data_IF_620261884986
#
_entry.id   IF_620261884986
#
_cell.length_a   1.000
_cell.length_b   1.000
_cell.length_c   1.000
_cell.angle_alpha   90.00
_cell.angle_beta   90.00
_cell.angle_gamma   90.00
#
_symmetry.space_group_name_H-M   'P 1'
#
loop_
_entity.id
_entity.type
_entity.pdbx_description
1 polymer ?
#
# COMPACT_ATOMS: atom_id res chain seq x y z
N UNK A 1 3.11 23.03 -11.56
CA UNK A 1 3.94 21.62 -11.78
C UNK A 1 2.74 20.66 -11.64
N UNK A 2 3.55 19.60 -12.26
CA UNK A 2 2.43 18.50 -12.79
C UNK A 2 2.28 17.80 -10.97
N UNK A 3 1.10 17.76 -10.54
CA UNK A 3 0.60 17.16 -9.38
C UNK A 3 0.33 15.93 -9.72
N UNK A 4 0.91 15.09 -10.59
CA UNK A 4 0.94 13.63 -11.13
C UNK A 4 0.88 12.60 -9.63
N UNK A 5 -0.31 12.15 -9.59
CA UNK A 5 -0.09 10.99 -8.11
C UNK A 5 0.53 9.75 -8.58
N UNK A 6 1.25 9.45 -7.82
CA UNK A 6 1.95 8.18 -8.53
C UNK A 6 1.27 7.00 -7.87
N UNK A 7 0.64 6.00 -8.82
CA UNK A 7 0.27 5.00 -8.53
C UNK A 7 1.76 3.78 -7.94
N UNK A 8 1.41 2.61 -7.16
CA UNK A 8 2.25 1.75 -6.86
C UNK A 8 1.40 0.43 -6.40
N UNK A 9 1.75 -0.13 -6.97
CA UNK A 9 1.22 -1.72 -6.93
C UNK A 9 2.30 -2.68 -5.99
N UNK A 10 1.75 -3.12 -4.39
CA UNK A 10 2.32 -4.14 -3.83
C UNK A 10 2.07 -5.55 -3.49
N UNK A 11 2.31 -6.43 -3.64
CA UNK A 11 2.41 -7.64 -3.53
C UNK A 11 3.12 -8.11 -2.28
N UNK A 12 2.19 -8.91 -1.62
CA UNK A 12 2.23 -9.81 0.23
C UNK A 12 2.22 -8.09 0.75
N UNK A 13 1.61 -7.20 0.45
CA UNK A 13 1.16 -6.06 1.61
C UNK A 13 0.42 -6.74 2.81
N UNK A 14 0.01 -7.83 3.26
CA UNK A 14 -0.53 -7.78 4.01
C UNK A 14 0.29 -8.14 5.34
N UNK A 15 1.63 -7.99 5.30
CA UNK A 15 2.39 -8.27 6.74
C UNK A 15 3.62 -8.28 6.57
N UNK A 16 4.38 -7.94 7.70
CA UNK A 16 5.76 -7.90 7.47
C UNK A 16 6.25 -6.66 6.77
N UNK A 17 7.48 -6.78 5.45
CA UNK A 17 7.85 -5.72 4.75
C UNK A 17 7.00 -5.03 3.46
N UNK A 18 6.22 -5.66 3.33
CA UNK A 18 4.90 -5.53 2.23
C UNK A 18 3.96 -4.03 3.00
N UNK A 19 4.40 -4.57 4.06
CA UNK A 19 2.83 -3.86 4.95
C UNK A 19 3.88 -2.91 5.07
N UNK A 20 5.13 -2.40 5.68
CA UNK A 20 6.09 -1.63 6.08
C UNK A 20 6.06 -0.19 4.95
N UNK A 21 6.32 -0.98 4.13
CA UNK A 21 6.27 -0.21 2.82
C UNK A 21 4.93 0.25 2.20
N UNK A 22 4.04 -0.58 2.40
CA UNK A 22 2.93 0.53 1.92
C UNK A 22 2.25 1.44 3.03
N UNK A 23 2.86 1.20 3.96
CA UNK A 23 2.38 2.69 4.89
C UNK A 23 3.04 4.06 4.63
N UNK A 24 4.71 3.36 4.29
CA UNK A 24 5.73 4.75 4.07
C UNK A 24 4.84 4.98 2.95
N UNK A 25 4.65 4.49 1.94
CA UNK A 25 4.20 4.81 0.38
C UNK A 25 2.46 5.82 0.86
N UNK A 26 1.89 5.30 1.40
CA UNK A 26 0.67 6.03 1.27
C UNK A 26 1.00 7.63 2.40
N UNK A 27 2.00 7.67 3.44
CA UNK A 27 2.47 8.93 3.83
C UNK A 27 3.41 9.81 3.08
N UNK A 28 3.80 9.23 1.93
CA UNK A 28 4.38 9.92 0.84
C UNK A 28 3.12 10.59 -0.20
N UNK A 29 2.04 10.28 0.16
CA UNK A 29 0.76 10.30 -0.82
C UNK A 29 0.96 10.09 -2.50
N UNK A 30 1.35 8.31 -1.98
CA UNK A 30 1.41 7.46 -3.19
C UNK A 30 -0.33 6.98 -3.27
N UNK A 31 -0.72 6.70 -4.30
CA UNK A 31 -1.56 5.90 -4.47
C UNK A 31 -1.70 4.32 -4.87
N UNK A 32 -2.01 3.54 -3.98
CA UNK A 32 -1.58 2.02 -3.70
C UNK A 32 -2.66 1.11 -4.06
N UNK A 33 -1.94 0.43 -4.72
CA UNK A 33 -2.97 -1.32 -5.24
C UNK A 33 -1.87 -2.15 -4.25
N UNK A 34 -3.18 -2.97 -3.77
CA UNK A 34 -2.74 -4.22 -2.35
C UNK A 34 -3.12 -5.26 -2.15
N UNK A 35 -2.23 -6.66 -2.24
CA UNK A 35 -2.29 -7.90 -3.52
C UNK A 35 -1.96 -8.41 -2.18
N UNK A 36 -2.68 -9.22 -1.43
CA UNK A 36 -1.58 -10.97 -0.83
C UNK A 36 -3.11 -11.45 -0.22
N UNK A 37 -2.58 -12.69 0.06
CA UNK A 37 -3.28 -13.99 0.62
C UNK A 37 -4.78 -14.02 1.17
N UNK A 38 -4.20 -13.24 2.52
CA UNK A 38 -4.97 -12.75 3.63
C UNK A 38 -5.96 -11.25 3.53
N UNK A 39 -7.34 -12.06 3.23
CA UNK A 39 -7.80 -10.28 2.88
C UNK A 39 -8.05 -10.07 4.11
N UNK A 40 -8.33 -10.37 5.74
CA UNK A 40 -8.59 -9.75 6.83
C UNK A 40 -8.15 -8.69 6.55
N UNK A 41 -6.25 -9.22 7.01
CA UNK A 41 -5.11 -8.14 7.09
C UNK A 41 -4.48 -7.63 6.43
N UNK A 42 -4.98 -7.47 5.28
CA UNK A 42 -5.24 -6.69 3.70
C UNK A 42 -6.27 -5.09 4.13
N UNK A 43 -7.46 -6.14 4.91
CA UNK A 43 -8.41 -4.70 5.23
C UNK A 43 -8.10 -3.67 6.00
N UNK A 44 -7.40 -4.62 7.52
CA UNK A 44 -6.49 -3.30 8.45
C UNK A 44 -5.61 -1.91 7.48
N UNK A 45 -5.52 -2.56 6.50
CA UNK A 45 -4.44 -1.38 5.76
C UNK A 45 -5.22 -0.16 5.15
N UNK A 46 -6.81 -0.33 5.23
CA UNK A 46 -7.58 0.69 4.43
C UNK A 46 -8.05 1.54 5.45
N UNK A 47 -7.12 2.46 5.59
CA UNK A 47 -6.76 3.70 6.63
C UNK A 47 -6.14 4.70 6.42
#
# INVERSE_FOLDING_TARGET
MNNEVKICLITGASSGIGYAIAKSLNNRGYKLILSARRLEQLNELKS
#
